data_IF_460910770576
#
_entry.id   IF_460910770576
#
_cell.length_a   1.000
_cell.length_b   1.000
_cell.length_c   1.000
_cell.angle_alpha   90.00
_cell.angle_beta   90.00
_cell.angle_gamma   90.00
#
_symmetry.space_group_name_H-M   'P 1'
#
loop_
_entity.id
_entity.type
_entity.pdbx_description
1 polymer ?
#
# COMPACT_ATOMS: atom_id res chain seq x y z
N UNK A 1 7.83 9.42 -9.90
CA UNK A 1 7.43 9.47 -11.07
C UNK A 1 8.10 7.76 -11.64
N UNK A 2 7.66 7.35 -12.13
CA UNK A 2 8.43 5.51 -12.65
C UNK A 2 9.73 6.00 -13.72
N UNK A 3 10.80 5.60 -13.48
CA UNK A 3 12.06 5.58 -14.47
C UNK A 3 12.26 4.70 -15.25
N UNK A 4 12.17 3.23 -14.92
CA UNK A 4 11.72 1.78 -15.37
C UNK A 4 10.62 0.90 -15.16
N UNK A 5 10.27 0.23 -16.17
CA UNK A 5 9.78 -1.06 -15.57
C UNK A 5 10.39 -2.64 -15.94
N UNK A 6 10.47 -3.59 -15.39
CA UNK A 6 11.18 -4.47 -15.42
C UNK A 6 10.16 -5.93 -15.82
N UNK A 7 9.62 -7.09 -16.65
CA UNK A 7 9.14 -8.00 -16.30
C UNK A 7 10.00 -8.82 -15.82
N UNK A 8 9.77 -9.11 -14.24
CA UNK A 8 10.27 -10.44 -13.34
C UNK A 8 9.48 -11.68 -14.02
N UNK A 9 8.37 -11.74 -13.68
CA UNK A 9 7.44 -13.19 -14.10
C UNK A 9 6.34 -13.02 -14.65
N UNK A 10 5.70 -14.17 -14.81
CA UNK A 10 4.39 -14.72 -15.22
C UNK A 10 3.90 -13.51 -16.42
N UNK A 11 4.76 -13.53 -17.06
CA UNK A 11 4.37 -12.90 -18.43
C UNK A 11 3.05 -12.65 -18.96
N UNK A 12 2.35 -14.17 -18.88
CA UNK A 12 0.94 -14.82 -19.26
C UNK A 12 -0.03 -13.72 -18.44
N UNK A 13 0.18 -13.59 -17.79
CA UNK A 13 -0.67 -12.86 -17.20
C UNK A 13 -1.11 -11.42 -16.76
N UNK A 14 -0.35 -10.68 -17.93
CA UNK A 14 0.14 -9.55 -18.15
C UNK A 14 -0.31 -8.62 -17.62
N UNK A 15 -0.97 -7.64 -17.21
CA UNK A 15 -1.06 -6.54 -16.34
C UNK A 15 -0.85 -6.68 -15.35
N UNK A 16 -1.37 -7.84 -14.47
CA UNK A 16 -1.06 -8.51 -12.96
C UNK A 16 0.40 -8.93 -13.13
N UNK A 17 1.22 -9.25 -14.03
CA UNK A 17 2.32 -9.83 -13.99
C UNK A 17 3.62 -8.99 -13.14
N UNK A 18 4.29 -9.85 -12.50
CA UNK A 18 5.13 -9.48 -11.67
C UNK A 18 6.40 -8.16 -12.44
N UNK A 19 6.55 -7.07 -11.48
CA UNK A 19 7.68 -5.72 -12.71
C UNK A 19 8.17 -5.38 -11.37
N UNK A 20 9.35 -4.94 -11.57
CA UNK A 20 10.35 -4.51 -10.74
C UNK A 20 10.37 -2.79 -11.18
N UNK A 21 10.10 -2.36 -10.30
CA UNK A 21 10.10 -0.85 -11.02
C UNK A 21 10.76 -0.13 -10.19
N UNK A 22 11.66 0.85 -11.26
CA UNK A 22 12.57 1.98 -10.63
C UNK A 22 11.68 3.30 -10.51
N UNK A 23 11.69 3.82 -9.01
CA UNK A 23 11.13 5.07 -9.06
C UNK A 23 12.21 5.92 -8.64
N UNK A 24 11.64 7.65 -8.55
CA UNK A 24 12.14 8.68 -8.00
C UNK A 24 11.29 9.63 -7.59
N UNK A 25 11.13 9.95 -6.39
CA UNK A 25 10.06 10.97 -5.87
C UNK A 25 9.08 10.32 -5.63
N UNK A 26 8.71 9.40 -5.33
CA UNK A 26 7.08 8.58 -5.33
C UNK A 26 6.83 9.00 -3.69
N UNK A 27 5.66 9.56 -3.78
CA UNK A 27 5.00 9.93 -2.09
C UNK A 27 4.25 8.53 -1.66
N UNK A 28 4.60 8.37 -0.36
CA UNK A 28 4.13 7.38 0.40
C UNK A 28 3.85 7.60 1.78
N UNK A 29 3.06 7.49 2.21
CA UNK A 29 2.43 7.67 3.61
C UNK A 29 2.53 6.14 4.42
N UNK A 30 3.17 5.71 5.28
CA UNK A 30 3.48 4.62 6.62
C UNK A 30 2.02 4.45 6.99
N UNK A 31 1.21 3.60 6.51
CA UNK A 31 -0.19 3.59 7.25
C UNK A 31 0.34 2.49 8.42
N UNK A 32 0.72 1.34 8.55
CA UNK A 32 1.33 0.36 9.04
C UNK A 32 3.06 0.13 9.24
N UNK A 33 3.44 0.04 10.99
CA UNK A 33 4.71 0.63 11.03
C UNK A 33 4.92 -1.28 12.01
N UNK A 34 6.27 -1.22 11.84
CA UNK A 34 7.20 -2.10 12.29
C UNK A 34 7.00 -2.52 13.44
N UNK A 35 6.29 -1.63 14.72
CA UNK A 35 5.96 -1.81 16.13
C UNK A 35 4.24 -2.15 15.64
N UNK A 36 3.82 -2.05 15.25
CA UNK A 36 2.18 -2.57 15.32
C UNK A 36 1.52 -1.46 15.20
N UNK A 37 1.57 -0.64 15.05
CA UNK A 37 0.53 0.71 14.63
C UNK A 37 0.11 0.69 13.16
N UNK A 38 -1.01 1.11 13.38
CA UNK A 38 -2.36 0.67 12.08
C UNK A 38 -2.92 2.23 11.99
N UNK A 39 -2.87 3.10 11.37
CA UNK A 39 -3.74 4.20 11.14
C UNK A 39 -5.27 3.58 10.90
N UNK A 40 -5.24 2.61 10.28
CA UNK A 40 -6.77 2.08 9.57
C UNK A 40 -7.37 2.21 11.17
N UNK A 41 -7.35 1.41 11.80
CA UNK A 41 -7.60 0.93 13.22
C UNK A 41 -7.71 2.10 14.34
N UNK A 42 -6.67 2.93 13.95
CA UNK A 42 -6.85 4.10 14.76
C UNK A 42 -7.87 4.95 14.57
N UNK A 43 -7.62 5.37 13.33
CA UNK A 43 -8.56 6.25 12.68
C UNK A 43 -10.17 6.06 12.80
N UNK A 44 -10.67 4.46 12.72
CA UNK A 44 -11.80 4.25 12.79
C UNK A 44 -12.05 4.34 14.03
N UNK A 45 -10.91 3.68 14.95
CA UNK A 45 -11.54 3.67 16.30
C UNK A 45 -11.70 4.94 17.23
N UNK A 46 -10.97 6.13 16.46
CA UNK A 46 -11.89 7.64 16.69
C UNK A 46 -13.21 8.37 16.54
N UNK A 47 -13.57 7.64 15.43
CA UNK A 47 -14.94 8.07 14.85
C UNK A 47 -16.03 6.96 14.49
N UNK A 48 -15.25 5.14 15.36
CA UNK A 48 -16.26 5.10 15.72
C UNK A 48 -17.66 5.35 16.97
N UNK A 49 -18.95 5.31 16.14
CA UNK A 49 -20.02 5.91 17.23
C UNK A 49 -19.71 4.59 18.56
N UNK A 50 -20.14 4.89 19.76
CA UNK A 50 -20.13 3.98 21.14
C UNK A 50 -21.84 3.74 21.05
N UNK A 51 -22.57 4.74 20.50
CA UNK A 51 -24.05 3.97 20.38
C UNK A 51 -24.59 2.66 19.76
N UNK A 52 -24.27 1.57 20.69
CA UNK A 52 -24.62 0.66 20.88
C UNK A 52 -25.68 0.80 22.04
N UNK A 53 -27.18 0.71 21.66
CA UNK A 53 -28.28 1.27 22.44
C UNK A 53 -28.68 -0.38 23.29
#
# INVERSE_FOLDING_TARGET
>A
RVRKAELVAYEDLGPEAVRRLEVEDFPAVVCIDTLGNNLYEEGRAKFARTDRG
#
